data_IF_452421235178
#
_entry.id   IF_452421235178
#
_cell.length_a   1.000
_cell.length_b   1.000
_cell.length_c   1.000
_cell.angle_alpha   90.00
_cell.angle_beta   90.00
_cell.angle_gamma   90.00
#
_symmetry.space_group_name_H-M   'P 1'
#
loop_
_entity.id
_entity.type
_entity.pdbx_description
1 polymer ?
#
# COMPACT_ATOMS: atom_id res chain seq x y z
N UNK A 1 -7.48 3.67 -27.48
CA UNK A 1 -6.37 4.69 -26.49
C UNK A 1 -5.26 3.39 -26.67
N UNK A 2 -4.02 4.23 -27.03
CA UNK A 2 -2.93 3.33 -27.71
C UNK A 2 -2.74 2.30 -26.54
N UNK A 3 -1.85 1.37 -26.74
CA UNK A 3 -1.38 0.50 -25.83
C UNK A 3 -0.31 0.98 -24.97
N UNK A 4 0.68 1.72 -25.44
CA UNK A 4 1.74 2.72 -24.96
C UNK A 4 1.11 3.40 -23.62
N UNK A 5 0.18 3.84 -23.90
CA UNK A 5 -1.02 5.01 -23.25
C UNK A 5 -1.32 4.61 -21.60
N UNK A 6 -2.07 3.13 -22.33
CA UNK A 6 -2.52 2.26 -21.03
C UNK A 6 -1.29 1.76 -20.21
N UNK A 7 -0.39 1.16 -20.62
CA UNK A 7 0.69 0.25 -20.18
C UNK A 7 1.81 2.25 -18.78
N UNK A 8 1.87 3.12 -19.79
CA UNK A 8 1.98 3.88 -18.48
C UNK A 8 1.46 4.25 -17.51
N UNK A 9 0.08 4.20 -17.90
CA UNK A 9 -0.74 4.51 -16.91
C UNK A 9 -0.97 3.93 -15.56
N UNK A 10 -0.95 2.13 -16.02
CA UNK A 10 -1.13 1.19 -14.95
C UNK A 10 0.37 1.06 -14.53
N UNK A 11 1.54 1.78 -14.74
CA UNK A 11 2.81 1.80 -13.94
C UNK A 11 2.54 2.89 -13.26
N UNK A 12 2.03 3.80 -13.91
CA UNK A 12 1.84 5.38 -12.38
C UNK A 12 1.34 5.02 -11.71
N UNK A 13 -0.38 4.70 -11.97
CA UNK A 13 -0.81 4.05 -10.73
C UNK A 13 -0.66 2.83 -9.90
N UNK A 14 0.47 2.01 -10.08
CA UNK A 14 0.90 1.56 -9.11
C UNK A 14 1.83 2.29 -8.27
N UNK A 15 2.01 3.04 -9.03
CA UNK A 15 3.36 3.92 -8.06
C UNK A 15 2.76 4.48 -7.50
N UNK A 16 1.84 5.38 -7.34
CA UNK A 16 1.27 6.12 -6.39
C UNK A 16 0.15 5.11 -5.32
N UNK A 17 -0.20 3.97 -5.55
CA UNK A 17 -0.81 3.22 -4.78
C UNK A 17 0.11 2.84 -3.91
N UNK A 18 1.73 2.14 -4.47
CA UNK A 18 2.71 1.99 -3.67
C UNK A 18 3.05 3.22 -2.24
N UNK A 19 3.20 4.51 -2.96
CA UNK A 19 2.87 5.81 -1.98
C UNK A 19 2.56 5.71 -0.81
N UNK A 20 0.80 5.51 -1.54
CA UNK A 20 0.04 5.49 -0.25
C UNK A 20 -0.28 4.51 0.67
N UNK A 21 -0.22 3.08 0.16
CA UNK A 21 0.45 2.07 1.21
C UNK A 21 1.72 2.45 2.16
N UNK A 22 2.83 2.89 1.91
CA UNK A 22 3.69 3.37 2.42
C UNK A 22 3.12 4.56 3.35
N UNK A 23 2.75 5.27 2.90
CA UNK A 23 2.38 6.40 3.97
C UNK A 23 1.17 6.32 4.58
N UNK A 24 0.33 5.08 4.45
CA UNK A 24 -0.34 4.30 5.76
C UNK A 24 0.21 4.02 6.61
N UNK A 25 0.98 3.21 6.24
CA UNK A 25 2.17 2.33 7.59
C UNK A 25 2.87 3.40 7.79
N UNK A 26 3.52 4.41 7.90
CA UNK A 26 4.09 5.49 8.49
C UNK A 26 3.22 5.88 9.38
N UNK A 27 1.61 6.26 8.79
CA UNK A 27 0.84 6.82 9.73
C UNK A 27 0.13 6.26 10.71
N UNK A 28 -0.52 5.02 10.24
CA UNK A 28 -0.26 4.24 11.22
C UNK A 28 0.78 4.19 12.52
N UNK A 29 2.09 3.86 12.57
CA UNK A 29 2.81 3.60 13.15
C UNK A 29 2.87 5.04 14.57
N UNK A 30 2.89 6.45 13.52
CA UNK A 30 2.93 7.48 14.25
C UNK A 30 1.43 7.95 14.93
N UNK A 31 0.03 7.32 14.27
CA UNK A 31 -0.81 7.39 15.53
C UNK A 31 -0.76 6.28 16.70
N UNK A 32 -0.94 5.23 16.30
CA UNK A 32 -0.57 4.34 17.05
C UNK A 32 0.44 4.77 18.42
N UNK A 33 1.48 4.93 18.28
CA UNK A 33 2.77 5.54 19.27
C UNK A 33 2.00 6.56 20.24
N UNK A 34 0.89 7.13 20.02
CA UNK A 34 -0.07 8.26 20.65
C UNK A 34 -0.41 7.45 21.85
N UNK A 35 0.22 6.63 22.95
CA UNK A 35 -0.16 6.73 24.80
C UNK A 35 -1.28 5.67 24.86
N UNK A 36 -2.57 5.44 24.08
CA UNK A 36 -3.82 5.39 24.38
C UNK A 36 -4.08 3.95 23.36
N UNK A 37 -4.40 2.72 24.43
CA UNK A 37 -4.47 1.64 23.78
C UNK A 37 -5.64 1.61 22.22
N UNK A 38 -6.90 2.26 22.84
CA UNK A 38 -7.17 2.60 21.71
C UNK A 38 -6.69 3.36 20.11
N UNK A 39 -6.09 3.99 20.34
CA UNK A 39 -5.07 4.46 19.40
C UNK A 39 -4.21 3.77 18.51
N UNK A 40 -3.67 2.85 19.75
CA UNK A 40 -2.80 1.36 19.31
C UNK A 40 -3.25 1.00 18.89
N UNK A 41 -4.31 0.50 18.85
CA UNK A 41 -5.15 -0.93 18.14
C UNK A 41 -5.12 0.19 17.03
N UNK A 42 -6.00 1.21 16.77
CA UNK A 42 -6.14 1.34 15.38
C UNK A 42 -5.31 2.21 14.36
N UNK A 43 -4.05 2.48 14.84
CA UNK A 43 -2.60 2.54 14.50
C UNK A 43 -2.14 0.98 13.51
N UNK A 44 -2.28 0.18 14.62
CA UNK A 44 -2.26 -1.44 14.37
C UNK A 44 -2.38 -1.75 13.09
N UNK A 45 -3.99 -1.28 13.19
CA UNK A 45 -5.08 -1.58 11.86
C UNK A 45 -4.68 -1.09 10.64
N UNK A 46 -4.52 0.17 10.68
CA UNK A 46 -4.12 1.41 9.85
C UNK A 46 -2.69 0.36 8.80
N UNK A 47 -1.59 0.31 9.83
CA UNK A 47 -0.65 -0.40 9.39
C UNK A 47 -0.49 -1.70 8.31
N UNK A 48 -1.52 -2.59 9.17
CA UNK A 48 -1.72 -3.80 8.58
C UNK A 48 -2.43 -3.80 6.98
N UNK A 49 -3.28 -2.72 7.36
CA UNK A 49 -4.13 -2.13 5.67
C UNK A 49 -2.47 -1.98 4.86
N UNK A 50 -1.77 -1.11 5.20
CA UNK A 50 -1.29 -0.74 4.23
C UNK A 50 -0.04 -1.53 3.86
N UNK A 51 0.15 -2.47 4.83
CA UNK A 51 1.17 -3.95 4.22
C UNK A 51 0.64 -4.55 3.91
N UNK A 52 -0.75 -4.92 4.09
CA UNK A 52 -2.01 -5.70 2.91
C UNK A 52 -1.49 -5.40 1.60
N UNK A 53 -1.76 -3.81 1.60
CA UNK A 53 -1.83 -3.32 0.38
C UNK A 53 -0.74 -3.68 -0.42
N UNK A 54 0.92 -3.14 0.11
CA UNK A 54 2.19 -3.08 -0.53
C UNK A 54 2.14 -4.94 -0.89
N UNK A 55 1.15 -5.71 -0.19
CA UNK A 55 1.53 -7.71 -0.45
C UNK A 55 0.43 -7.58 -1.99
N UNK A 56 -0.33 -7.24 -1.60
CA UNK A 56 -1.52 -7.11 -3.16
C UNK A 56 -0.41 -6.68 -4.25
N UNK A 57 -0.28 -5.44 -3.79
CA UNK A 57 1.06 -4.67 -5.37
C UNK A 57 2.01 -5.68 -5.76
N UNK A 58 2.63 -6.55 -4.64
CA UNK A 58 3.63 -7.18 -4.91
C UNK A 58 3.41 -8.42 -5.66
N UNK A 59 2.18 -8.98 -4.75
CA UNK A 59 1.75 -10.29 -5.32
C UNK A 59 0.88 -10.46 -7.41
N UNK A 60 0.51 -9.07 -7.22
CA UNK A 60 0.03 -8.18 -8.69
C UNK A 60 1.38 -8.23 -9.74
N UNK A 61 2.07 -7.62 -9.52
CA UNK A 61 3.27 -7.53 -10.13
C UNK A 61 3.86 -8.43 -10.51
N UNK A 62 3.76 -9.96 -9.40
CA UNK A 62 4.44 -10.77 -9.38
C UNK A 62 3.70 -12.39 -9.98
N UNK A 63 2.15 -12.12 -10.47
CA UNK A 63 1.78 -13.32 -10.55
C UNK A 63 2.15 -13.32 -12.44
N UNK A 64 2.44 -12.50 -12.91
CA UNK A 64 2.90 -13.08 -14.61
C UNK A 64 4.72 -13.55 -14.35
N UNK A 65 5.23 -13.60 -13.63
CA UNK A 65 6.15 -14.32 -13.05
C UNK A 65 6.28 -15.70 -12.20
N UNK A 66 5.03 -15.59 -11.58
CA UNK A 66 4.31 -17.15 -10.86
C UNK A 66 4.08 -17.97 -11.88
N UNK A 67 4.53 -18.88 -12.60
CA UNK A 67 3.98 -20.03 -13.15
C UNK A 67 2.67 -20.91 -12.14
#
# INVERSE_FOLDING_TARGET
MNEYTKKKLTVAAGVVALLVCIGLVIFGHSYGFSGELSKGISGLGIELLGLAGILVLLYLYNKPFTK
#
